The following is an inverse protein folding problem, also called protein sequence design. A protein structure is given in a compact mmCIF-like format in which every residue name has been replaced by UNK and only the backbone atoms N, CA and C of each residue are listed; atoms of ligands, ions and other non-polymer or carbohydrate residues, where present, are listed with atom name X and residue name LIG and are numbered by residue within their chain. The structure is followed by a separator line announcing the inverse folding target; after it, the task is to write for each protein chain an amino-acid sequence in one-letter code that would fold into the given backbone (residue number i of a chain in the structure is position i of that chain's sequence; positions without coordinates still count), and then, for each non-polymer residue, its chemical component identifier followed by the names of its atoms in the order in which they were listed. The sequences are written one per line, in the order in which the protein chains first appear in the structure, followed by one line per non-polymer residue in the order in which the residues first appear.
data_IF_223088655327
#
_entry.id   IF_223088655327
#
_cell.length_a   1.000
_cell.length_b   1.000
_cell.length_c   1.000
_cell.angle_alpha   90.00
_cell.angle_beta   90.00
_cell.angle_gamma   90.00
#
_symmetry.space_group_name_H-M   'P 1'
#
loop_
_entity.id
_entity.type
_entity.pdbx_description
1 polymer ?
#
# COMPACT_ATOMS: atom_id res chain seq x y z
N UNK A 1 7.77 14.34 13.11
CA UNK A 1 8.45 12.46 13.16
C UNK A 1 7.85 12.18 14.12
N UNK A 2 6.55 11.52 13.87
CA UNK A 2 5.98 10.63 14.79
C UNK A 2 6.67 8.86 14.67
N UNK A 3 7.13 8.24 15.39
CA UNK A 3 7.81 6.89 14.87
C UNK A 3 6.58 6.40 14.88
N UNK A 4 6.07 6.33 13.73
CA UNK A 4 5.08 4.78 13.19
C UNK A 4 5.88 3.32 13.79
N UNK A 5 6.12 3.22 15.10
CA UNK A 5 6.44 2.00 15.03
C UNK A 5 5.63 0.52 14.51
N UNK A 6 5.78 0.24 13.56
CA UNK A 6 4.71 -0.67 13.09
C UNK A 6 4.35 -1.67 14.38
N UNK A 7 3.68 -2.18 14.73
CA UNK A 7 3.17 -3.06 15.78
C UNK A 7 3.55 -4.31 14.83
N UNK A 8 4.08 -5.42 15.30
CA UNK A 8 4.50 -6.67 14.61
C UNK A 8 2.86 -8.04 15.08
N UNK A 9 1.85 -7.11 14.55
CA UNK A 9 0.84 -7.98 14.68
C UNK A 9 0.98 -9.30 13.71
N UNK A 10 1.01 -10.42 14.16
CA UNK A 10 1.55 -11.37 13.82
C UNK A 10 0.35 -11.75 12.97
N UNK A 11 0.79 -11.60 11.60
CA UNK A 11 -0.05 -11.92 10.24
C UNK A 11 0.25 -13.34 9.99
N UNK A 12 -1.66 -13.69 10.68
CA UNK A 12 -1.40 -15.69 10.20
C UNK A 12 -1.49 -15.57 8.38
N UNK A 13 -0.13 -15.87 8.08
CA UNK A 13 -0.08 -15.76 6.85
C UNK A 13 -1.07 -16.98 6.07
N UNK A 14 -2.46 -16.66 5.59
CA UNK A 14 -2.89 -17.52 4.81
C UNK A 14 -2.36 -18.28 3.74
N UNK A 15 -1.83 -18.92 3.55
CA UNK A 15 -1.08 -19.39 2.69
C UNK A 15 -1.65 -20.81 1.50
N UNK A 16 -1.39 -20.51 0.40
CA UNK A 16 -2.23 -21.40 -0.66
C UNK A 16 -1.13 -22.56 -1.13
N UNK A 17 -1.24 -23.63 -1.68
CA UNK A 17 -0.38 -24.76 -2.35
C UNK A 17 -0.53 -24.37 -3.78
N UNK A 18 0.71 -24.62 -4.11
CA UNK A 18 0.79 -24.48 -5.62
C UNK A 18 1.78 -25.55 -6.19
N UNK A 19 0.61 -26.25 -6.94
CA UNK A 19 1.68 -27.21 -8.12
C UNK A 19 0.83 -28.17 -8.96
N UNK A 20 1.52 -28.14 -10.11
CA UNK A 20 0.82 -28.56 -11.00
C UNK A 20 0.49 -30.10 -11.05
N UNK A 21 -0.75 -30.84 -11.08
CA UNK A 21 -1.15 -32.34 -10.55
C UNK A 21 -0.61 -33.24 -12.07
N UNK A 22 -0.18 -32.90 -13.05
CA UNK A 22 0.92 -33.50 -13.96
C UNK A 22 1.97 -34.25 -13.44
N UNK A 23 2.62 -33.47 -11.68
CA UNK A 23 3.68 -33.71 -11.28
C UNK A 23 3.11 -35.07 -9.95
N UNK A 24 1.81 -36.05 -10.18
CA UNK A 24 1.31 -36.69 -8.99
C UNK A 24 2.15 -38.28 -9.25
N UNK A 25 2.17 -38.22 -10.15
CA UNK A 25 2.78 -39.55 -11.03
C UNK A 25 4.75 -39.00 -11.32
N UNK A 26 5.54 -39.61 -10.51
CA UNK A 26 6.73 -39.53 -10.40
C UNK A 26 7.83 -38.49 -9.74
N UNK A 27 6.71 -37.21 -8.76
CA UNK A 27 7.53 -36.31 -7.75
C UNK A 27 8.61 -37.10 -7.29
N UNK A 28 9.77 -36.65 -7.21
CA UNK A 28 10.59 -36.90 -6.07
C UNK A 28 10.16 -36.99 -4.99
N UNK A 29 10.21 -37.84 -3.44
CA UNK A 29 9.70 -37.79 -2.59
C UNK A 29 10.12 -36.34 -1.42
N UNK A 30 11.23 -35.89 -1.89
CA UNK A 30 11.75 -34.47 -1.15
C UNK A 30 11.19 -33.21 -2.07
N UNK A 31 10.08 -33.36 -2.89
CA UNK A 31 9.80 -32.07 -3.66
C UNK A 31 9.42 -31.07 -2.69
N UNK A 32 9.47 -29.76 -2.92
CA UNK A 32 9.61 -28.94 -2.05
C UNK A 32 7.73 -28.43 -1.83
N UNK A 33 7.22 -28.18 -0.86
CA UNK A 33 5.85 -27.61 -0.60
C UNK A 33 6.23 -25.95 -0.58
N UNK A 34 5.62 -25.65 -1.93
CA UNK A 34 5.34 -24.36 -1.77
C UNK A 34 3.51 -23.50 -1.56
N UNK A 35 3.80 -22.41 -0.91
CA UNK A 35 2.73 -21.90 -0.77
C UNK A 35 2.97 -20.39 -1.47
N UNK A 36 1.39 -19.82 -1.90
CA UNK A 36 1.21 -18.43 -2.68
C UNK A 36 0.49 -17.36 -1.88
N UNK A 37 1.19 -16.33 -1.38
CA UNK A 37 0.35 -15.59 -0.17
C UNK A 37 0.94 -14.28 -1.13
N UNK A 38 0.29 -12.97 -0.22
CA UNK A 38 1.00 -11.35 -0.79
C UNK A 38 1.64 -10.74 -0.01
N UNK A 39 2.79 -10.35 -1.10
CA UNK A 39 4.20 -9.82 -0.20
C UNK A 39 3.88 -9.06 0.66
N UNK A 40 2.79 -8.16 1.62
CA UNK A 40 2.74 -7.79 2.44
C UNK A 40 2.31 -8.40 3.58
N UNK A 41 1.93 -9.92 3.40
CA UNK A 41 1.84 -10.84 4.73
C UNK A 41 3.60 -11.31 4.63
N UNK A 42 4.74 -10.91 4.27
CA UNK A 42 5.92 -11.51 4.68
C UNK A 42 6.62 -10.37 4.90
N UNK A 43 6.84 -8.97 4.12
CA UNK A 43 7.24 -7.44 4.34
C UNK A 43 6.51 -6.69 3.89
N UNK A 44 6.50 -6.06 4.64
CA UNK A 44 5.55 -4.10 4.10
C UNK A 44 6.35 -3.49 3.22
N UNK A 45 8.07 -3.58 3.04
CA UNK A 45 8.91 -3.01 3.01
C UNK A 45 8.64 -2.47 0.67
N UNK A 46 8.55 -1.53 0.46
CA UNK A 46 8.33 -0.62 -0.90
C UNK A 46 9.72 -0.94 -1.12
N UNK A 47 9.83 -1.20 -2.42
CA UNK A 47 11.45 -1.58 -3.46
C UNK A 47 12.16 -2.32 -3.07
N UNK A 48 11.62 -3.56 -1.92
CA UNK A 48 12.21 -4.48 -1.63
C UNK A 48 11.74 -5.79 -2.43
N UNK A 49 12.67 -6.57 -3.09
CA UNK A 49 12.58 -8.19 -3.95
C UNK A 49 13.13 -9.46 -2.75
N UNK A 50 12.69 -9.40 -2.53
CA UNK A 50 13.45 -10.96 -0.83
C UNK A 50 13.38 -12.28 -2.09
N UNK A 51 14.56 -12.88 -1.88
CA UNK A 51 14.90 -13.99 -2.38
C UNK A 51 15.86 -14.67 -1.56
N UNK A 52 15.57 -16.20 -1.60
CA UNK A 52 16.22 -17.19 -0.86
C UNK A 52 16.82 -17.03 0.56
N UNK A 53 15.77 -16.24 1.44
CA UNK A 53 15.75 -15.82 2.41
C UNK A 53 14.89 -16.44 3.57
N UNK A 54 15.69 -16.85 4.57
CA UNK A 54 15.19 -17.86 5.71
C UNK A 54 13.50 -16.84 6.68
N UNK A 55 12.54 -17.70 6.81
CA UNK A 55 11.46 -16.87 7.40
C UNK A 55 11.14 -17.53 9.34
N UNK A 56 10.86 -16.85 9.97
CA UNK A 56 9.92 -17.85 10.93
C UNK A 56 8.45 -17.82 10.36
N UNK A 57 7.92 -18.50 11.22
CA UNK A 57 6.24 -18.40 10.99
C UNK A 57 5.62 -19.90 10.33
N UNK A 58 4.39 -20.10 10.72
CA UNK A 58 3.97 -21.07 10.53
C UNK A 58 2.53 -20.86 9.26
N UNK A 59 1.77 -22.06 8.48
CA UNK A 59 0.27 -21.60 7.63
C UNK A 59 -0.09 -23.03 8.29
N UNK A 60 -1.61 -22.63 8.50
CA UNK A 60 -2.44 -23.49 9.21
C UNK A 60 -3.51 -23.93 7.84
N UNK A 61 -3.65 -25.51 7.54
CA UNK A 61 -4.88 -26.02 7.22
C UNK A 61 -5.77 -26.60 7.91
N UNK A 62 -6.65 -26.78 7.14
CA UNK A 62 -8.14 -27.36 8.17
C UNK A 62 -8.70 -26.56 8.93
N UNK A 63 -8.74 -25.39 8.47
CA UNK A 63 -8.87 -24.18 10.16
C UNK A 63 -10.50 -23.85 9.70
N UNK A 64 -11.18 -24.84 10.12
CA UNK A 64 -12.32 -24.59 10.03
C UNK A 64 -13.06 -25.21 10.85
N UNK A 65 -14.13 -24.36 11.35
CA UNK A 65 -14.91 -24.22 12.92
C UNK A 65 -15.20 -25.40 13.83
N UNK A 66 -15.21 -26.41 12.99
CA UNK A 66 -15.41 -27.75 13.27
C UNK A 66 -14.49 -28.95 13.45
N UNK A 67 -13.15 -28.48 12.54
CA UNK A 67 -11.69 -28.95 12.83
C UNK A 67 -10.88 -28.50 13.87
N UNK A 68 -9.96 -29.14 13.55
CA UNK A 68 -8.80 -28.85 14.63
C UNK A 68 -7.81 -28.73 13.53
N UNK A 69 -6.83 -27.40 13.56
CA UNK A 69 -6.24 -26.77 12.70
C UNK A 69 -4.86 -27.23 12.46
N UNK A 70 -4.05 -27.88 11.31
CA UNK A 70 -2.85 -28.53 11.45
C UNK A 70 -2.01 -27.30 11.16
N UNK A 71 -0.67 -27.64 11.91
CA UNK A 71 -0.03 -25.97 11.91
C UNK A 71 1.14 -26.71 11.25
N UNK A 72 2.44 -26.00 10.12
CA UNK A 72 3.19 -26.31 9.17
C UNK A 72 4.31 -25.13 9.49
N UNK A 73 5.31 -25.66 9.88
CA UNK A 73 6.59 -24.60 9.76
C UNK A 73 6.89 -24.04 8.91
N UNK A 74 7.35 -22.41 8.15
CA UNK A 74 7.96 -22.13 6.89
C UNK A 74 9.18 -22.28 6.75
N UNK A 75 10.34 -22.54 6.04
CA UNK A 75 11.55 -22.76 5.22
C UNK A 75 11.86 -21.35 4.88
N UNK A 76 11.86 -20.97 3.67
CA UNK A 76 12.07 -19.60 3.59
C UNK A 76 11.02 -18.95 2.77
N UNK A 77 11.32 -17.26 2.27
CA UNK A 77 11.05 -17.01 1.32
C UNK A 77 11.66 -17.26 -0.05
N UNK A 78 11.17 -17.47 -1.33
CA UNK A 78 11.60 -18.45 -2.49
C UNK A 78 11.77 -16.61 -3.17
N UNK A 79 10.50 -16.26 -2.89
CA UNK A 79 10.01 -14.85 -3.90
C UNK A 79 8.93 -14.20 -3.12
N UNK A 80 9.73 -13.14 -3.09
CA UNK A 80 8.41 -11.61 -2.41
C UNK A 80 8.33 -11.27 -2.60
N UNK A 81 7.38 -9.56 -3.23
CA UNK A 81 7.18 -8.13 -3.74
C UNK A 81 6.45 -7.73 -2.89
N UNK A 82 6.42 -5.91 -2.76
CA UNK A 82 5.47 -5.08 -2.90
C UNK A 82 5.59 -4.29 -4.36
N UNK A 83 6.69 -4.74 -4.97
CA UNK A 83 7.11 -3.88 -6.18
C UNK A 83 6.21 -4.04 -7.23
N UNK A 84 5.27 -3.46 -7.79
CA UNK A 84 4.09 -3.26 -9.05
C UNK A 84 3.17 -4.92 -8.61
N UNK A 85 3.28 -5.66 -7.86
CA UNK A 85 2.68 -6.79 -7.69
C UNK A 85 2.66 -6.99 -6.23
N UNK A 86 2.16 -7.70 -5.56
CA UNK A 86 1.77 -8.04 -4.12
C UNK A 86 1.54 -9.61 -3.67
N UNK A 87 2.88 -9.66 -3.86
CA UNK A 87 2.96 -11.49 -4.11
C UNK A 87 3.73 -12.03 -3.26
N UNK A 88 4.33 -13.54 -2.38
CA UNK A 88 4.92 -14.24 -2.17
C UNK A 88 4.65 -15.80 -2.31
N UNK A 89 5.75 -16.07 -2.95
CA UNK A 89 6.33 -17.92 -2.88
C UNK A 89 7.22 -18.21 -1.93
N UNK A 90 6.33 -19.01 -0.74
CA UNK A 90 6.99 -19.22 0.35
C UNK A 90 7.32 -20.97 0.72
N UNK A 91 8.33 -21.42 0.88
CA UNK A 91 8.74 -22.97 0.94
C UNK A 91 8.13 -23.45 2.45
N UNK A 92 7.74 -24.52 2.22
CA UNK A 92 7.89 -25.14 3.81
C UNK A 92 8.40 -26.10 4.36
N UNK A 93 9.09 -25.88 5.72
CA UNK A 93 9.49 -27.23 6.16
C UNK A 93 9.53 -28.65 5.53
N UNK A 94 7.83 -29.17 5.93
CA UNK A 94 7.71 -30.50 5.50
C UNK A 94 7.35 -30.52 3.78
N UNK A 95 7.93 -31.67 3.28
CA UNK A 95 7.74 -31.76 2.09
C UNK A 95 6.68 -32.11 1.30
N UNK A 96 6.53 -31.80 0.30
CA UNK A 96 5.05 -31.90 -0.35
C UNK A 96 4.29 -33.34 -0.52
N UNK A 97 5.48 -34.24 -0.49
CA UNK A 97 5.18 -35.80 0.16
C UNK A 97 4.58 -35.96 1.43
N UNK A 98 5.23 -35.03 1.86
CA UNK A 98 4.58 -35.47 3.49
C UNK A 98 2.83 -34.72 3.80
N UNK A 99 3.10 -33.23 2.95
CA UNK A 99 1.19 -32.93 2.96
C UNK A 99 0.11 -33.69 2.26
N UNK A 100 0.70 -34.05 1.51
CA UNK A 100 -0.47 -34.97 0.84
C UNK A 100 -0.44 -36.29 1.78
N UNK A 101 0.50 -37.11 2.14
CA UNK A 101 0.59 -38.10 2.86
C UNK A 101 -0.79 -37.56 4.64
N UNK A 102 -1.02 -36.19 4.61
CA UNK A 102 -1.44 -35.49 5.38
C UNK A 102 -3.02 -35.15 5.55
N UNK A 103 -2.97 -35.57 3.97
CA UNK A 103 -4.47 -35.45 3.47
C UNK A 103 -4.86 -33.73 2.96
N UNK A 104 -3.73 -32.92 2.88
CA UNK A 104 -3.59 -31.86 2.47
C UNK A 104 -3.56 -31.91 0.99
N UNK A 105 -3.91 -31.35 -0.19
CA UNK A 105 -3.83 -31.41 -1.49
C UNK A 105 -3.61 -29.88 -1.69
N UNK A 106 -2.33 -30.13 -3.41
CA UNK A 106 -2.85 -29.09 -3.82
C UNK A 106 -3.46 -28.42 -4.63
N UNK A 107 -3.48 -26.99 -4.52
CA UNK A 107 -4.53 -26.45 -5.68
C UNK A 107 -3.23 -25.97 -7.19
N UNK A 108 -4.11 -26.34 -8.23
CA UNK A 108 -2.98 -25.83 -9.52
C UNK A 108 -3.09 -24.47 -9.45
N UNK A 109 -2.26 -23.64 -10.10
CA UNK A 109 -2.82 -22.55 -11.09
C UNK A 109 -3.09 -22.88 -12.19
N UNK A 110 -4.15 -21.70 -12.46
CA UNK A 110 -4.88 -21.56 -14.06
C UNK A 110 -4.16 -20.48 -14.67
N UNK A 111 -4.24 -21.20 -15.95
CA UNK A 111 -3.11 -20.87 -17.18
C UNK A 111 -3.20 -19.22 -17.66
N UNK A 112 -4.95 -19.19 -17.62
CA UNK A 112 -5.71 -17.83 -18.07
C UNK A 112 -6.24 -17.28 -17.13
N UNK A 113 -6.71 -15.88 -17.49
CA UNK A 113 -7.43 -15.46 -16.95
C UNK A 113 -8.96 -15.58 -17.06
N UNK A 114 -10.06 -15.38 -15.97
CA UNK A 114 -11.09 -15.74 -16.10
C UNK A 114 -11.28 -14.84 -17.33
N UNK A 115 -12.21 -15.05 -17.38
CA UNK A 115 -13.26 -13.90 -18.50
C UNK A 115 -13.87 -12.86 -17.55
N UNK A 116 -14.39 -11.56 -18.54
CA UNK A 116 -14.98 -11.04 -17.24
C UNK A 116 -16.12 -11.16 -16.81
N UNK A 117 -16.51 -11.00 -15.86
CA UNK A 117 -18.30 -11.39 -15.03
C UNK A 117 -18.29 -13.37 -14.78
N UNK A 118 -17.10 -13.65 -15.05
CA UNK A 118 -17.26 -15.03 -14.91
C UNK A 118 -17.21 -15.45 -13.40
N UNK A 119 -17.80 -16.35 -13.00
CA UNK A 119 -17.87 -16.87 -11.76
C UNK A 119 -16.68 -17.39 -11.03
N UNK A 120 -16.38 -16.88 -9.57
CA UNK A 120 -15.47 -17.33 -9.31
C UNK A 120 -15.19 -17.48 -7.15
N UNK A 121 -14.53 -18.00 -6.79
CA UNK A 121 -14.43 -17.95 -5.54
C UNK A 121 -13.52 -17.39 -4.60
N UNK A 122 -13.88 -16.95 -3.53
CA UNK A 122 -12.96 -16.86 -2.60
C UNK A 122 -12.68 -17.69 -1.86
N UNK A 123 -11.81 -17.87 -0.74
CA UNK A 123 -11.59 -18.86 0.07
C UNK A 123 -10.47 -18.02 0.89
N UNK A 124 -10.46 -17.78 1.96
CA UNK A 124 -9.85 -16.90 3.41
C UNK A 124 -10.82 -16.76 4.62
N UNK A 125 -9.65 -16.59 5.92
CA UNK A 125 -10.06 -16.47 7.26
C UNK A 125 -9.67 -15.24 7.62
N UNK A 126 -10.71 -14.26 7.28
CA UNK A 126 -10.71 -12.67 7.80
C UNK A 126 -10.79 -12.90 8.90
N UNK A 127 -9.67 -12.40 9.85
CA UNK A 127 -9.35 -12.29 11.32
C UNK A 127 -10.71 -11.79 12.32
N UNK A 128 -11.47 -10.81 11.75
CA UNK A 128 -12.71 -9.92 12.41
C UNK A 128 -13.97 -10.39 12.34
N UNK A 129 -14.11 -11.17 11.18
CA UNK A 129 -15.56 -11.92 11.00
C UNK A 129 -15.19 -13.17 11.39
N UNK A 130 -16.90 -12.78 12.72
CA UNK A 130 -17.13 -14.03 13.83
C UNK A 130 -15.74 -14.97 13.75
N UNK A 131 -15.49 -15.96 14.33
CA UNK A 131 -14.48 -16.54 15.05
C UNK A 131 -13.08 -16.61 14.24
N UNK A 132 -13.29 -15.95 12.95
CA UNK A 132 -12.25 -15.83 12.39
C UNK A 132 -11.45 -16.98 11.46
N UNK A 133 -12.28 -17.98 11.25
CA UNK A 133 -12.12 -19.48 10.42
C UNK A 133 -12.38 -18.96 9.10
N UNK A 134 -11.85 -20.24 8.27
CA UNK A 134 -12.22 -20.75 6.69
C UNK A 134 -13.42 -20.12 6.85
N UNK A 135 -13.74 -18.84 5.44
CA UNK A 135 -15.02 -18.72 4.80
C UNK A 135 -15.02 -19.59 3.49
N UNK A 136 -15.66 -19.02 3.09
CA UNK A 136 -15.64 -19.26 1.32
C UNK A 136 -17.01 -18.60 0.87
N UNK A 137 -16.79 -17.38 -0.55
CA UNK A 137 -17.83 -16.77 -1.23
C UNK A 137 -17.56 -16.85 -2.33
N UNK A 138 -19.08 -16.95 -3.23
CA UNK A 138 -19.16 -17.09 -4.67
C UNK A 138 -19.25 -15.45 -5.06
N UNK A 139 -18.75 -15.19 -6.05
CA UNK A 139 -19.01 -13.65 -6.58
C UNK A 139 -18.62 -14.14 -8.59
N UNK A 140 -17.79 -12.64 -9.00
CA UNK A 140 -17.45 -12.53 -10.06
C UNK A 140 -16.43 -11.56 -10.36
N UNK A 141 -15.64 -12.46 -11.22
CA UNK A 141 -14.38 -11.99 -11.95
C UNK A 141 -14.52 -10.95 -12.79
N UNK A 142 -13.68 -9.70 -11.78
CA UNK A 142 -13.68 -8.12 -13.08
C UNK A 142 -12.12 -7.98 -13.29
N UNK A 143 -12.08 -7.29 -14.33
CA UNK A 143 -10.87 -6.70 -14.56
C UNK A 143 -10.52 -5.48 -13.98
N UNK A 144 -9.30 -5.17 -13.81
CA UNK A 144 -8.76 -3.81 -12.48
C UNK A 144 -7.21 -3.99 -13.73
N UNK A 145 -7.18 -2.29 -13.49
CA UNK A 145 -5.55 -2.36 -13.88
C UNK A 145 -4.98 -2.14 -12.97
N UNK A 146 -4.64 -0.60 -12.72
CA UNK A 146 -3.96 -0.21 -11.03
C UNK A 146 -4.29 -0.12 -10.24
N UNK A 147 -3.99 -0.68 -9.03
CA UNK A 147 -3.74 0.17 -7.58
C UNK A 147 -2.75 0.81 -7.04
N UNK A 148 -3.49 1.90 -6.45
CA UNK A 148 -2.10 2.73 -5.82
C UNK A 148 -2.68 2.59 -4.70
N UNK A 149 -2.06 2.27 -3.51
CA UNK A 149 -2.13 2.65 -1.76
C UNK A 149 -0.81 2.70 -1.06
N UNK A 150 -0.86 4.34 -1.55
CA UNK A 150 0.74 4.90 -1.49
C UNK A 150 1.78 4.31 -0.17
N UNK A 151 2.61 3.54 -0.04
CA UNK A 151 3.31 3.89 -1.41
C UNK A 151 3.63 2.85 -2.32
N UNK A 152 2.52 2.12 -1.88
CA UNK A 152 2.60 0.92 -3.23
C UNK A 152 1.98 0.87 -4.18
N UNK A 153 2.60 0.71 -5.53
CA UNK A 153 1.20 1.04 -6.75
C UNK A 153 1.52 -0.70 -7.00
N UNK A 154 0.41 -1.22 -7.23
CA UNK A 154 0.33 -2.75 -7.96
C UNK A 154 -0.23 -2.62 -9.36
N UNK A 155 0.08 -3.31 -10.38
CA UNK A 155 -0.67 -3.44 -11.48
C UNK A 155 -0.88 -5.03 -11.91
N UNK A 156 -1.48 -4.84 -13.06
CA UNK A 156 -2.47 -5.66 -13.44
C UNK A 156 -3.22 -6.02 -12.39
N UNK A 157 -3.77 -6.17 -11.55
CA UNK A 157 -4.78 -6.25 -10.85
C UNK A 157 -6.00 -6.46 -11.03
N UNK A 158 -6.63 -7.43 -10.41
CA UNK A 158 -8.39 -7.88 -10.62
C UNK A 158 -8.77 -7.38 -9.65
N UNK A 159 -10.26 -7.04 -9.81
CA UNK A 159 -11.47 -6.93 -9.04
C UNK A 159 -12.32 -7.80 -9.02
N UNK A 160 -13.09 -7.98 -7.77
CA UNK A 160 -14.19 -8.77 -7.36
C UNK A 160 -15.31 -7.88 -6.46
N UNK A 161 -16.50 -8.88 -6.29
CA UNK A 161 -17.17 -8.59 -4.60
C UNK A 161 -17.84 -9.01 -3.95
N UNK A 162 -16.50 -10.06 -3.64
CA UNK A 162 -16.99 -11.45 -2.91
C UNK A 162 -17.26 -10.98 -1.03
N UNK A 163 -18.52 -11.13 -0.95
CA UNK A 163 -19.30 -10.97 0.32
C UNK A 163 -17.82 -11.27 1.51
N UNK A 164 -18.21 -11.21 2.79
CA UNK A 164 -17.41 -11.29 4.20
C UNK A 164 -15.84 -11.22 3.74
N UNK A 165 -15.32 -10.54 2.88
CA UNK A 165 -13.63 -10.34 2.82
C UNK A 165 -13.73 -9.17 3.91
N UNK A 166 -12.32 -9.41 4.64
CA UNK A 166 -12.07 -8.02 5.39
C UNK A 166 -10.52 -8.46 6.03
N UNK A 167 -10.17 -7.63 6.92
CA UNK A 167 -8.87 -7.45 7.29
C UNK A 167 -8.58 -8.87 7.78
N UNK A 168 -7.34 -9.31 7.55
CA UNK A 168 -6.67 -10.46 7.45
C UNK A 168 -7.16 -11.70 6.28
N UNK A 169 -8.09 -11.13 5.43
CA UNK A 169 -8.26 -12.22 3.66
C UNK A 169 -7.04 -11.76 3.16
N UNK A 170 -5.81 -10.82 3.14
CA UNK A 170 -5.18 -11.04 2.33
C UNK A 170 -4.23 -12.15 2.46
N UNK A 171 -3.72 -12.55 0.93
CA UNK A 171 -3.03 -13.80 0.60
C UNK A 171 -3.85 -15.17 0.12
N UNK A 172 -5.53 -14.71 0.64
CA UNK A 172 -6.06 -15.43 -0.12
C UNK A 172 -6.36 -15.90 -0.98
N UNK A 173 -6.66 -17.30 -1.80
CA UNK A 173 -7.01 -17.54 -3.34
C UNK A 173 -8.23 -16.73 -3.64
N UNK A 174 -8.23 -16.52 -5.15
CA UNK A 174 -9.56 -16.44 -5.91
C UNK A 174 -9.08 -17.64 -6.94
N UNK A 175 -10.16 -18.43 -7.02
CA UNK A 175 -10.35 -19.54 -7.80
C UNK A 175 -11.06 -19.09 -8.75
N UNK A 176 -11.07 -20.42 -9.90
CA UNK A 176 -12.12 -20.54 -10.74
C UNK A 176 -12.84 -21.59 -10.05
N UNK A 177 -14.13 -20.96 -10.64
CA UNK A 177 -15.43 -22.12 -10.12
C UNK A 177 -15.68 -23.64 -10.66
N UNK A 178 -14.82 -23.84 -12.16
CA UNK A 178 -15.09 -24.63 -12.89
C UNK A 178 -13.84 -25.68 -12.51
N UNK A 179 -13.04 -25.47 -11.87
CA UNK A 179 -11.83 -26.44 -11.77
C UNK A 179 -11.10 -25.96 -10.11
N UNK A 180 -11.47 -25.11 -9.83
CA UNK A 180 -10.42 -24.44 -8.17
C UNK A 180 -9.18 -24.72 -8.88
N UNK A 181 -8.92 -23.99 -9.94
CA UNK A 181 -7.41 -23.03 -9.79
C UNK A 181 -7.38 -21.54 -9.46
N UNK A 182 -6.07 -21.77 -8.90
CA UNK A 182 -5.65 -20.37 -8.26
C UNK A 182 -5.18 -19.36 -9.85
N UNK A 183 -6.20 -18.07 -9.74
CA UNK A 183 -6.06 -17.29 -10.90
C UNK A 183 -5.35 -16.43 -10.17
N UNK A 184 -5.58 -15.34 -9.20
CA UNK A 184 -5.26 -14.69 -8.34
C UNK A 184 -4.99 -14.84 -6.86
N UNK A 185 -4.34 -14.27 -5.94
CA UNK A 185 -4.41 -13.86 -5.01
C UNK A 185 -4.64 -12.33 -4.01
N UNK A 186 -5.60 -12.45 -3.35
CA UNK A 186 -6.13 -11.21 -2.72
C UNK A 186 -5.14 -10.48 -1.91
N UNK A 187 -5.15 -9.64 -2.20
CA UNK A 187 -4.11 -8.14 -1.72
C UNK A 187 -5.21 -7.35 -0.36
N UNK A 188 -5.94 -6.85 -1.09
CA UNK A 188 -6.78 -5.70 -0.80
C UNK A 188 -8.31 -5.44 -0.88
N UNK A 189 -8.85 -4.91 0.24
CA UNK A 189 -10.58 -5.21 -0.04
C UNK A 189 -10.58 -3.42 0.41
N UNK A 190 -11.70 -2.94 -0.15
CA UNK A 190 -12.18 -1.47 -0.32
C UNK A 190 -13.76 -1.68 0.58
N UNK A 191 -14.44 -3.09 1.59
CA UNK A 191 -15.31 -3.08 1.52
C UNK A 191 -15.67 -2.09 2.67
N UNK A 192 -17.08 -1.38 2.82
CA UNK A 192 -17.55 -0.49 4.00
C UNK A 192 -16.89 -1.20 5.43
N UNK A 193 -17.33 -2.40 5.19
CA UNK A 193 -17.47 -2.89 6.96
C UNK A 193 -15.77 -2.78 6.99
N UNK A 194 -14.67 -3.16 6.21
CA UNK A 194 -13.06 -2.91 6.79
C UNK A 194 -12.77 -1.53 7.07
N UNK A 195 -12.07 -1.97 8.60
CA UNK A 195 -11.53 -0.40 9.13
C UNK A 195 -10.52 0.55 8.40
N UNK A 196 -9.77 -0.10 6.99
CA UNK A 196 -8.93 0.62 6.85
C UNK A 196 -9.46 0.56 5.00
N UNK A 197 -10.83 0.94 4.93
CA UNK A 197 -11.05 1.60 3.55
C UNK A 197 -10.33 2.26 2.82
N UNK A 198 -9.85 2.17 1.69
CA UNK A 198 -9.20 3.02 0.49
C UNK A 198 -10.06 4.23 0.24
N UNK A 199 -9.64 5.65 -0.03
CA UNK A 199 -10.33 6.56 -0.19
C UNK A 199 -10.31 6.34 -2.00
N UNK A 200 -11.23 6.71 -2.85
CA UNK A 200 -11.66 7.14 -3.57
C UNK A 200 -11.13 8.49 -4.27
N UNK A 201 -10.37 9.02 -5.07
CA UNK A 201 -9.73 10.39 -5.40
C UNK A 201 -9.90 10.58 -7.17
N UNK A 202 -10.24 9.40 -7.59
CA UNK A 202 -10.46 9.71 -9.05
C UNK A 202 -10.69 10.81 -9.59
N UNK A 203 -11.63 11.08 -9.03
CA UNK A 203 -12.99 12.11 -9.35
C UNK A 203 -12.21 14.27 -9.12
N UNK A 204 -10.96 14.28 -7.99
CA UNK A 204 -10.61 14.65 -7.37
C UNK A 204 -9.00 15.28 -8.13
N UNK A 205 -8.30 14.21 -8.31
CA UNK A 205 -7.19 14.20 -8.74
C UNK A 205 -7.14 13.58 -9.85
N UNK A 206 -6.63 14.48 -10.69
CA UNK A 206 -6.11 13.76 -12.09
C UNK A 206 -5.38 12.73 -12.18
N UNK A 207 -5.05 11.75 -12.53
CA UNK A 207 -4.05 10.62 -13.09
C UNK A 207 -4.50 9.30 -11.53
N UNK A 208 -5.25 10.05 -10.32
CA UNK A 208 -5.28 8.74 -9.13
C UNK A 208 -6.18 7.46 -10.10
N UNK A 209 -5.70 6.39 -9.87
CA UNK A 209 -6.39 5.52 -10.30
C UNK A 209 -7.55 4.94 -9.35
N UNK A 210 -9.01 4.63 -10.14
CA UNK A 210 -10.15 4.66 -9.83
C UNK A 210 -10.56 3.39 -8.46
N UNK A 211 -11.08 3.81 -7.58
CA UNK A 211 -10.76 2.68 -6.25
C UNK A 211 -12.47 2.72 -6.11
N UNK A 212 -13.21 1.27 -6.71
CA UNK A 212 -14.36 1.34 -6.85
C UNK A 212 -14.50 1.02 -5.32
N UNK A 213 -15.83 1.66 -4.88
CA UNK A 213 -16.30 0.92 -3.71
C UNK A 213 -16.68 -0.28 -3.27
N UNK A 214 -16.98 -1.02 -2.23
CA UNK A 214 -17.29 -2.47 -2.22
C UNK A 214 -16.98 -2.83 -2.82
N UNK A 215 -15.43 -3.04 -3.28
CA UNK A 215 -15.01 -4.01 -3.82
C UNK A 215 -13.54 -4.61 -3.40
N UNK A 216 -12.91 -6.14 -3.65
CA UNK A 216 -11.96 -6.82 -3.18
C UNK A 216 -10.89 -6.84 -4.22
N UNK A 217 -9.55 -6.72 -4.25
CA UNK A 217 -8.65 -6.55 -5.15
C UNK A 217 -7.47 -7.86 -5.15
N UNK A 218 -7.07 -8.28 -6.50
CA UNK A 218 -5.71 -9.22 -6.19
C UNK A 218 -4.95 -9.27 -7.20
N UNK A 219 -3.89 -9.73 -7.09
CA UNK A 219 -2.84 -10.19 -8.03
C UNK A 219 -2.95 -11.56 -8.72
N UNK A 220 -2.95 -10.60 -10.22
CA UNK A 220 -2.86 -12.49 -10.94
C UNK A 220 -1.56 -13.07 -10.79
N UNK A 221 -1.66 -14.28 -10.58
CA UNK A 221 -0.60 -15.59 -10.91
C UNK A 221 -0.65 -16.64 -12.07
N UNK A 222 -1.61 -16.26 -12.94
CA UNK A 222 -1.48 -17.34 -14.71
C UNK A 222 -0.47 -17.21 -14.59
N UNK A 223 0.74 -15.49 -15.08
CA UNK A 223 2.12 -16.16 -15.64
C UNK A 223 2.83 -17.21 -14.58
N UNK A 224 2.91 -17.26 -13.34
CA UNK A 224 3.83 -18.14 -12.17
C UNK A 224 3.33 -19.81 -12.65
N UNK A 225 2.52 -20.31 -13.41
CA UNK A 225 2.60 -21.67 -13.93
C UNK A 225 4.06 -22.12 -15.00
N UNK A 226 4.63 -21.43 -15.56
CA UNK A 226 5.65 -21.69 -16.74
C UNK A 226 6.95 -21.43 -15.34
N UNK A 227 7.19 -20.32 -14.00
CA UNK A 227 7.80 -20.63 -13.27
C UNK A 227 8.39 -21.89 -12.42
N UNK A 228 7.35 -22.92 -12.86
CA UNK A 228 7.29 -23.95 -11.97
C UNK A 228 7.70 -25.42 -13.23
N UNK A 229 9.19 -26.11 -12.62
CA UNK A 229 9.56 -26.64 -13.49
C UNK A 229 9.65 -28.13 -12.43
N UNK A 230 9.10 -29.35 -12.94
CA UNK A 230 9.11 -30.56 -11.76
C UNK A 230 8.47 -30.46 -10.86
N UNK A 231 7.89 -29.50 -10.42
CA UNK A 231 6.96 -28.76 -9.34
C UNK A 231 8.50 -28.12 -8.55
N UNK A 232 9.60 -27.77 -8.98
CA UNK A 232 10.74 -26.61 -8.36
C UNK A 232 10.32 -25.37 -9.16
N UNK A 233 10.39 -24.45 -8.02
CA UNK A 233 10.34 -22.98 -8.48
C UNK A 233 11.89 -22.53 -9.70
N UNK A 234 11.75 -22.36 -10.49
CA UNK A 234 13.07 -21.34 -11.09
C UNK A 234 13.30 -20.26 -11.04
N UNK A 235 14.65 -19.88 -10.80
CA UNK A 235 15.18 -18.15 -11.11
C UNK A 235 15.32 -18.46 -12.30
N UNK A 236 15.54 -18.80 -13.21
CA UNK A 236 16.02 -18.53 -14.52
C UNK A 236 15.32 -17.66 -15.04
N UNK A 237 16.14 -16.34 -15.44
CA UNK A 237 15.03 -15.15 -15.94
C UNK A 237 14.78 -15.57 -17.87
N UNK A 238 14.56 -16.41 -18.02
CA UNK A 238 15.03 -17.23 -19.36
C UNK A 238 12.99 -18.10 -19.30
N UNK A 239 13.18 -18.41 -18.38
CA UNK A 239 12.39 -19.76 -17.63
C UNK A 239 10.90 -18.83 -16.64
N UNK A 240 11.24 -18.18 -15.76
CA UNK A 240 10.24 -17.28 -14.92
C UNK A 240 10.30 -15.58 -15.07
N UNK A 241 9.43 -15.29 -15.39
CA UNK A 241 9.25 -13.16 -15.53
C UNK A 241 9.14 -12.83 -13.76
N UNK A 242 9.43 -13.67 -13.10
CA UNK A 242 9.97 -13.08 -11.83
C UNK A 242 10.88 -12.38 -11.56
N UNK A 243 11.83 -13.05 -12.59
CA UNK A 243 13.68 -12.52 -12.67
C UNK A 243 13.69 -11.72 -13.71
N UNK A 244 14.99 -10.66 -13.95
CA UNK A 244 15.73 -10.70 -12.75
C UNK A 244 15.28 -9.89 -11.56
N UNK A 245 15.62 -10.19 -10.55
CA UNK A 245 14.80 -8.85 -9.36
C UNK A 245 16.50 -8.02 -8.88
N UNK A 246 15.69 -6.95 -8.86
CA UNK A 246 16.86 -5.51 -7.70
C UNK A 246 15.86 -5.20 -6.64
N UNK A 247 16.59 -4.71 -5.85
CA UNK A 247 15.94 -4.17 -5.10
C UNK A 247 16.54 -2.40 -4.21
N UNK A 248 15.88 -1.59 -4.39
CA UNK A 248 15.62 0.09 -3.62
C UNK A 248 15.45 0.34 -2.54
N UNK A 249 16.03 0.75 -1.43
CA UNK A 249 15.98 0.59 -0.16
C UNK A 249 16.30 2.44 0.02
N UNK A 250 15.44 2.91 0.61
CA UNK A 250 15.04 4.50 0.76
C UNK A 250 15.49 4.22 1.99
N UNK A 251 14.93 3.91 2.95
CA UNK A 251 15.31 3.32 5.03
C UNK A 251 16.43 3.84 5.27
N UNK A 252 17.47 2.79 4.60
CA UNK A 252 18.94 3.00 5.03
C UNK A 252 19.58 4.88 5.20
N UNK A 253 18.65 5.72 4.34
CA UNK A 253 18.98 6.75 4.15
C UNK A 253 18.55 7.86 5.08
N UNK A 254 17.57 7.26 5.51
CA UNK A 254 16.42 7.70 6.80
C UNK A 254 15.26 9.00 5.76
N UNK A 255 15.33 8.71 4.83
CA UNK A 255 13.87 9.42 3.85
C UNK A 255 13.10 8.68 2.85
N UNK A 256 12.20 8.34 3.14
CA UNK A 256 10.93 8.00 2.51
C UNK A 256 10.74 8.55 1.38
N UNK A 257 10.34 8.47 0.11
CA UNK A 257 9.71 8.67 -1.18
C UNK A 257 8.80 9.74 -0.76
N UNK A 258 8.84 11.14 -1.50
CA UNK A 258 8.19 12.32 -0.92
C UNK A 258 6.47 11.39 -1.96
N UNK A 259 5.73 11.78 -0.82
CA UNK A 259 3.88 11.08 -1.46
C UNK A 259 3.23 12.44 -2.11
N UNK A 260 3.44 13.42 -1.30
CA UNK A 260 2.76 14.85 -1.91
C UNK A 260 4.04 15.76 -2.03
N UNK A 261 3.55 16.59 -3.08
CA UNK A 261 4.31 17.35 -3.41
C UNK A 261 3.48 19.10 -3.79
N UNK A 262 3.58 20.08 -3.64
CA UNK A 262 3.18 20.88 -3.59
C UNK A 262 4.11 22.18 -4.84
N UNK A 263 3.75 22.86 -5.40
CA UNK A 263 3.92 23.54 -6.77
C UNK A 263 4.01 24.80 -5.91
N UNK A 264 5.16 25.87 -5.71
CA UNK A 264 5.25 26.64 -5.06
C UNK A 264 5.26 28.28 -6.13
N UNK A 265 5.34 29.59 -6.03
CA UNK A 265 5.55 30.95 -6.69
C UNK A 265 6.66 31.57 -5.89
N UNK A 266 7.33 31.61 -7.16
CA UNK A 266 8.77 32.79 -7.40
C UNK A 266 8.12 33.77 -6.68
N UNK A 267 8.89 35.35 -6.30
CA UNK A 267 8.81 35.99 -6.18
C UNK A 267 8.03 37.21 -7.21
N UNK A 268 8.01 36.96 -8.96
CA UNK A 268 7.60 37.42 -9.95
C UNK A 268 6.68 36.58 -10.13
N UNK A 269 5.89 35.53 -8.88
CA UNK A 269 4.29 35.15 -9.40
C UNK A 269 4.68 33.58 -9.90
N UNK A 270 5.52 33.09 -10.72
CA UNK A 270 5.72 31.84 -11.37
C UNK A 270 5.82 30.82 -10.87
N UNK A 271 5.08 29.37 -11.27
CA UNK A 271 5.64 28.17 -11.03
C UNK A 271 6.70 27.98 -10.85
N UNK A 272 7.01 27.67 -9.65
CA UNK A 272 8.34 26.24 -9.00
C UNK A 272 7.87 24.61 -8.63
N UNK A 273 8.36 24.08 -9.60
CA UNK A 273 8.29 22.90 -9.33
C UNK A 273 9.43 22.00 -8.47
N UNK A 274 8.54 21.12 -7.73
CA UNK A 274 9.46 20.88 -6.98
C UNK A 274 9.92 19.68 -7.87
N UNK A 275 11.47 18.58 -7.35
CA UNK A 275 12.18 17.90 -7.91
C UNK A 275 11.58 16.76 -7.02
N UNK A 276 11.60 15.30 -7.73
CA UNK A 276 11.51 13.68 -7.00
C UNK A 276 12.57 14.35 -5.59
N UNK A 277 13.85 14.60 -5.41
CA UNK A 277 14.69 14.50 -4.80
C UNK A 277 14.54 13.25 -3.87
N UNK A 278 15.24 12.57 -4.21
CA UNK A 278 15.34 10.88 -4.22
C UNK A 278 17.05 10.69 -4.01
N UNK A 279 17.17 10.03 -2.82
CA UNK A 279 18.39 9.66 -2.16
C UNK A 279 18.11 7.65 -2.32
N UNK A 280 18.58 7.00 -2.43
CA UNK A 280 18.28 5.36 -2.01
C UNK A 280 19.50 4.89 -2.46
N UNK A 281 19.81 3.56 -1.83
CA UNK A 281 20.71 2.52 -2.23
C UNK A 281 20.27 1.53 -3.30
N UNK A 282 20.17 1.04 -3.83
CA UNK A 282 20.05 -0.37 -4.78
C UNK A 282 20.86 -1.49 -5.26
N UNK A 283 20.63 -2.51 -5.39
CA UNK A 283 21.56 -4.11 -5.23
C UNK A 283 22.49 -3.99 -6.50
N UNK A 284 21.82 -3.10 -7.05
CA UNK A 284 22.33 -3.42 -8.66
C UNK A 284 23.68 -2.40 -9.19
N UNK A 285 24.68 -2.28 -9.58
CA UNK A 285 25.90 -1.33 -10.02
C UNK A 285 25.45 -0.06 -10.77
N UNK A 286 24.71 -0.51 -11.51
CA UNK A 286 23.47 0.85 -12.14
C UNK A 286 22.08 0.36 -11.78
N UNK A 287 21.50 2.19 -12.42
CA UNK A 287 20.15 1.71 -12.29
C UNK A 287 19.57 2.73 -14.11
N UNK A 288 18.36 3.07 -14.56
CA UNK A 288 17.40 3.70 -15.30
C UNK A 288 16.37 4.14 -14.19
N UNK A 289 15.79 5.56 -14.85
CA UNK A 289 14.50 5.46 -14.12
C UNK A 289 13.94 6.49 -15.79
N UNK A 290 12.44 6.67 -15.58
CA UNK A 290 12.04 7.66 -16.28
C UNK A 290 10.49 7.60 -15.74
N UNK A 291 10.24 9.33 -16.43
CA UNK A 291 8.37 9.62 -15.75
C UNK A 291 8.02 9.63 -16.82
N UNK A 292 6.49 9.10 -16.43
CA UNK A 292 5.79 8.03 -16.93
C UNK A 292 4.14 9.32 -16.66
N UNK A 293 2.80 8.97 -17.34
CA UNK A 293 1.66 9.72 -17.12
C UNK A 293 0.64 8.18 -16.84
N UNK A 294 0.90 6.86 -17.02
CA UNK A 294 0.36 6.18 -16.09
C UNK A 294 1.97 4.71 -15.75
N UNK A 295 1.68 4.44 -14.73
CA UNK A 295 1.79 3.04 -13.51
C UNK A 295 2.08 1.97 -14.73
N UNK A 296 1.61 1.72 -15.60
CA UNK A 296 1.55 1.07 -16.57
C UNK A 296 2.93 0.99 -17.71
N UNK A 297 3.09 2.15 -17.90
CA UNK A 297 3.96 2.50 -18.82
C UNK A 297 5.38 2.03 -18.23
N UNK A 298 5.66 2.05 -17.16
CA UNK A 298 6.86 1.01 -16.54
C UNK A 298 7.27 0.42 -17.21
N UNK A 299 6.33 -0.68 -17.62
CA UNK A 299 6.69 -2.28 -17.85
C UNK A 299 6.93 -1.90 -19.39
N UNK A 300 6.73 -0.64 -20.46
CA UNK A 300 7.59 -0.54 -21.58
C UNK A 300 8.63 -0.02 -21.29
N UNK A 301 10.03 -1.11 -22.10
CA UNK A 301 11.32 -0.56 -22.20
C UNK A 301 11.62 0.89 -22.38
N UNK A 302 10.65 1.07 -23.63
CA UNK A 302 10.83 2.79 -24.14
C UNK A 302 11.08 3.98 -23.45
N UNK A 303 11.99 4.62 -23.19
CA UNK A 303 11.92 6.04 -22.70
C UNK A 303 12.45 5.83 -21.33
N UNK A 304 13.56 4.75 -20.90
CA UNK A 304 14.05 4.90 -19.46
C UNK A 304 15.44 6.06 -20.06
N UNK A 305 16.21 6.45 -18.71
CA UNK A 305 17.24 7.20 -18.54
C UNK A 305 18.53 6.32 -19.37
N UNK A 306 19.47 6.75 -19.63
CA UNK A 306 21.15 6.17 -19.40
C UNK A 306 21.04 5.16 -18.45
N UNK A 307 22.21 4.57 -18.41
CA UNK A 307 22.28 4.06 -17.27
C UNK A 307 23.12 5.27 -16.44
N UNK A 308 22.88 5.00 -15.18
CA UNK A 308 23.41 6.06 -13.67
C UNK A 308 23.93 5.07 -12.94
N UNK A 309 25.25 5.28 -12.85
CA UNK A 309 25.90 4.98 -11.57
C UNK A 309 25.43 4.69 -9.83
N UNK A 310 25.04 3.38 -9.03
CA UNK A 310 24.48 3.36 -8.28
C UNK A 310 25.52 3.83 -6.74
N UNK A 311 26.45 4.24 -6.89
CA UNK A 311 27.12 4.94 -6.23
C UNK A 311 26.33 6.19 -6.14
N UNK A 312 26.11 6.64 -4.79
CA UNK A 312 25.84 7.95 -4.42
C UNK A 312 24.11 8.02 -5.15
N UNK A 313 23.34 7.12 -5.32
CA UNK A 313 22.10 6.99 -6.31
C UNK A 313 21.29 7.86 -5.91
N UNK A 314 20.52 9.03 -6.80
CA UNK A 314 19.98 10.28 -6.42
C UNK A 314 19.28 10.39 -7.69
N UNK A 315 17.82 11.01 -7.79
CA UNK A 315 16.92 11.47 -8.56
C UNK A 315 16.03 12.96 -8.21
N UNK A 316 17.19 13.79 -8.80
CA UNK A 316 16.98 15.26 -8.28
C UNK A 316 16.12 15.76 -9.67
N UNK A 317 15.74 15.46 -10.32
CA UNK A 317 14.91 15.74 -11.76
C UNK A 317 13.42 16.52 -11.14
N UNK A 318 13.24 17.12 -11.59
CA UNK A 318 11.75 18.09 -11.08
C UNK A 318 10.68 17.44 -11.93
N UNK A 319 9.38 17.01 -10.94
CA UNK A 319 8.25 16.91 -11.24
C UNK A 319 7.53 16.88 -12.10
N UNK A 320 6.84 16.33 -12.97
CA UNK A 320 6.59 17.11 -14.19
C UNK A 320 5.39 18.25 -14.30
N UNK A 321 5.18 18.95 -15.03
CA UNK A 321 4.33 19.86 -14.60
C UNK A 321 2.75 19.72 -14.97
N UNK A 322 2.53 18.45 -14.82
CA UNK A 322 0.90 18.22 -14.56
C UNK A 322 0.67 17.87 -12.87
N UNK A 323 -0.65 18.49 -12.79
CA UNK A 323 -1.29 18.63 -11.52
C UNK A 323 -1.64 16.99 -11.45
N UNK A 324 -2.08 16.78 -9.90
CA UNK A 324 -2.32 15.27 -9.93
C UNK A 324 -1.31 14.34 -9.87
N UNK A 325 -1.30 13.50 -9.62
CA UNK A 325 -0.66 11.90 -9.92
C UNK A 325 0.49 11.95 -10.85
N UNK A 326 1.97 11.91 -10.38
CA UNK A 326 2.92 11.56 -11.21
C UNK A 326 3.71 10.74 -10.95
N UNK A 327 4.22 9.74 -12.15
CA UNK A 327 4.72 8.60 -12.18
C UNK A 327 6.25 7.99 -12.08
N UNK A 328 6.96 7.68 -11.43
CA UNK A 328 8.63 7.55 -11.85
C UNK A 328 8.71 5.57 -11.65
N UNK A 329 9.66 5.38 -12.48
CA UNK A 329 10.36 3.77 -12.95
C UNK A 329 11.21 4.22 -12.84
N UNK A 330 11.44 3.24 -11.51
CA UNK A 330 13.13 2.75 -11.44
C UNK A 330 13.33 1.40 -11.96
N UNK A 331 14.46 0.96 -12.63
CA UNK A 331 14.74 -0.66 -12.78
C UNK A 331 16.25 -0.82 -12.42
N UNK A 332 16.58 -1.43 -11.61
CA UNK A 332 18.16 -1.96 -11.70
C UNK A 332 18.68 -2.87 -12.42
N UNK A 333 20.15 -2.62 -13.13
CA UNK A 333 20.98 -3.40 -14.12
C UNK A 333 22.16 -3.42 -13.92
N UNK A 334 22.57 -4.34 -13.79
CA UNK A 334 24.27 -4.67 -13.92
C UNK A 334 25.33 -4.68 -14.98
N UNK A 335 24.81 -3.78 -15.95
CA UNK A 335 25.59 -3.25 -17.22
C UNK A 335 24.79 -1.89 -17.84
N UNK A 336 25.81 -1.37 -18.24
CA UNK A 336 25.45 -0.21 -19.54
C UNK A 336 24.66 -0.94 -21.16
N UNK A 337 25.12 -2.48 -21.13
CA UNK A 337 24.53 -2.87 -21.97
C UNK A 337 23.60 -4.20 -21.81
N UNK A 338 22.92 -3.97 -20.61
CA UNK A 338 21.56 -5.07 -19.89
C UNK A 338 20.97 -4.81 -21.08
N UNK A 339 19.97 -5.94 -21.22
CA UNK A 339 18.43 -5.49 -22.42
C UNK A 339 17.46 -6.02 -21.36
N UNK A 340 16.55 -5.05 -21.54
CA UNK A 340 15.20 -5.33 -20.52
C UNK A 340 14.70 -6.49 -20.73
N UNK A 341 14.02 -7.46 -20.51
CA UNK A 341 13.65 -8.24 -20.07
C UNK A 341 12.40 -8.41 -19.47
N UNK A 342 10.99 -9.34 -19.76
CA UNK A 342 9.60 -9.05 -19.68
C UNK A 342 9.78 -9.22 -17.89
N UNK A 343 10.89 -10.23 -17.16
CA UNK A 343 10.84 -10.21 -15.85
C UNK A 343 11.26 -8.62 -14.84
N UNK A 344 12.52 -8.33 -15.94
CA UNK A 344 12.84 -6.89 -15.45
C UNK A 344 11.54 -5.84 -15.08
N UNK A 345 11.24 -5.32 -16.45
CA UNK A 345 10.11 -4.60 -16.77
C UNK A 345 9.31 -4.64 -15.47
N UNK A 346 8.23 -6.02 -15.45
CA UNK A 346 7.47 -6.13 -14.24
C UNK A 346 7.81 -6.00 -13.24
N UNK A 347 9.23 -6.54 -12.82
CA UNK A 347 10.04 -5.34 -11.72
C UNK A 347 9.80 -4.55 -11.33
N UNK A 348 9.51 -3.22 -12.75
CA UNK A 348 10.02 -2.11 -12.40
C UNK A 348 9.44 -1.33 -10.79
N UNK A 349 10.22 -1.04 -10.07
CA UNK A 349 9.68 -0.02 -8.94
C UNK A 349 8.90 1.21 -9.42
N UNK A 350 7.88 1.28 -9.39
CA UNK A 350 7.06 1.91 -9.67
C UNK A 350 6.49 3.27 -8.11
N UNK A 351 6.72 4.47 -8.10
CA UNK A 351 6.70 5.61 -7.34
C UNK A 351 5.65 6.30 -8.11
N UNK A 352 4.85 7.13 -6.77
CA UNK A 352 3.84 7.96 -6.70
C UNK A 352 4.30 8.91 -6.37
N UNK A 353 3.39 10.09 -6.65
CA UNK A 353 3.35 11.91 -6.12
C UNK A 353 2.34 12.15 -6.75
N UNK A 354 1.28 12.84 -5.77
CA UNK A 354 0.60 13.45 -5.97
C UNK A 354 0.96 15.06 -6.30
N UNK A 355 1.17 15.76 -7.10
CA UNK A 355 1.29 17.09 -7.39
C UNK A 355 0.28 17.79 -7.60
N UNK A 356 0.35 19.03 -6.27
CA UNK A 356 -0.93 20.02 -6.26
C UNK A 356 -0.47 21.54 -6.71
N UNK A 357 -1.37 22.32 -6.50
CA UNK A 357 -1.60 23.08 -7.77
C UNK A 357 -0.58 24.33 -6.54
N UNK A 358 -0.18 25.57 -7.32
CA UNK A 358 -0.11 26.68 -6.21
C UNK A 358 -1.29 27.39 -5.96
N UNK A 359 -1.01 27.66 -4.58
CA UNK A 359 -2.43 28.18 -4.39
C UNK A 359 -1.77 28.71 -2.77
N UNK A 360 -3.24 29.44 -2.08
CA UNK A 360 -3.11 30.05 -0.48
C UNK A 360 -3.12 28.62 0.06
N UNK A 361 -2.93 28.23 1.66
CA UNK A 361 -3.11 27.32 1.79
C UNK A 361 -4.07 27.20 2.67
N UNK A 362 -5.13 26.03 2.89
CA UNK A 362 -6.82 26.09 3.10
C UNK A 362 -6.61 26.82 4.60
N UNK A 363 -7.85 28.13 4.99
CA UNK A 363 -8.32 27.94 6.24
C UNK A 363 -8.12 26.71 7.32
N UNK A 364 -7.32 27.20 8.36
CA UNK A 364 -7.69 25.74 9.60
C UNK A 364 -9.06 25.35 9.79
N UNK A 365 -9.72 24.05 9.58
CA UNK A 365 -10.55 23.45 10.08
C UNK A 365 -10.69 23.14 11.45
N UNK A 366 -11.03 23.90 12.32
CA UNK A 366 -11.48 23.82 13.67
C UNK A 366 -13.01 23.97 14.15
N UNK A 367 -13.11 22.12 14.85
CA UNK A 367 -14.41 21.59 15.02
C UNK A 367 -13.92 21.60 16.99
N UNK A 368 -15.02 23.00 17.12
CA UNK A 368 -15.74 22.64 18.69
C UNK A 368 -16.57 22.36 19.27
N UNK A 369 -16.44 21.36 20.29
CA UNK A 369 -17.63 20.03 20.03
C UNK A 369 -17.88 20.00 21.87
N UNK A 370 -18.69 19.10 22.25
CA UNK A 370 -18.54 18.38 23.54
C UNK A 370 -18.26 16.83 23.31
N UNK A 371 -17.29 16.65 24.41
CA UNK A 371 -17.08 14.85 25.02
C UNK A 371 -18.20 14.54 25.27
N UNK A 372 -18.40 12.96 25.38
CA UNK A 372 -19.36 12.35 26.49
C UNK A 372 -19.95 12.40 28.07
N UNK A 373 -18.80 13.35 28.04
CA UNK A 373 -19.12 13.61 29.59
C UNK A 373 -18.96 15.27 29.75
N UNK A 374 -19.26 16.01 28.74
CA UNK A 374 -20.28 17.06 28.86
C UNK A 374 -19.04 18.15 28.67
N UNK A 375 -17.81 17.89 28.72
CA UNK A 375 -16.39 18.94 28.74
C UNK A 375 -16.14 19.69 27.17
N UNK A 376 -16.13 20.49 27.24
CA UNK A 376 -15.88 21.31 25.64
C UNK A 376 -14.64 20.76 24.99
N UNK A 377 -14.88 20.25 23.90
CA UNK A 377 -13.43 19.90 22.99
C UNK A 377 -12.98 20.49 21.49
N UNK A 378 -12.07 20.63 21.27
CA UNK A 378 -11.55 21.15 20.09
C UNK A 378 -10.72 20.19 19.49
N UNK A 379 -11.31 19.93 18.68
CA UNK A 379 -10.21 18.88 17.51
C UNK A 379 -10.27 19.72 16.15
N UNK A 380 -8.82 19.33 15.09
CA UNK A 380 -8.71 20.49 13.80
C UNK A 380 -8.50 19.14 13.15
N UNK A 381 -9.78 19.18 12.03
CA UNK A 381 -9.55 18.44 10.90
C UNK A 381 -8.16 18.14 10.15
N UNK A 382 -8.09 16.80 10.16
CA UNK A 382 -6.31 16.57 9.83
C UNK A 382 -7.05 16.55 8.07
N UNK A 383 -6.92 17.33 7.34
CA UNK A 383 -6.74 16.92 5.75
C UNK A 383 -5.35 16.50 5.42
N UNK A 384 -4.86 15.33 5.60
CA UNK A 384 -3.75 15.12 5.60
C UNK A 384 -2.68 15.25 4.53
N UNK A 385 -3.37 15.53 3.34
CA UNK A 385 -3.36 15.94 1.66
C UNK A 385 -3.04 17.63 1.45
N UNK A 386 -3.94 18.54 2.38
CA UNK A 386 -3.53 19.38 2.21
C UNK A 386 -2.87 20.02 3.44
N UNK A 387 -3.04 19.82 4.54
CA UNK A 387 -2.77 20.27 5.42
C UNK A 387 -1.33 19.27 6.29
N UNK A 388 -0.06 19.84 6.66
CA UNK A 388 0.81 19.34 7.41
C UNK A 388 0.67 19.17 8.84
N UNK A 389 0.56 20.11 9.02
CA UNK A 389 0.39 20.37 10.78
C UNK A 389 -0.39 22.12 10.68
N UNK A 390 -0.94 22.16 12.28
CA UNK A 390 -1.55 23.52 12.81
C UNK A 390 -0.37 23.97 14.11
N UNK A 391 -0.74 24.95 14.39
CA UNK A 391 -0.46 25.73 15.00
C UNK A 391 -0.98 27.09 15.79
N UNK A 392 -1.08 27.00 17.09
CA UNK A 392 -2.19 27.18 17.51
C UNK A 392 -1.89 28.24 18.88
N UNK A 393 -2.27 28.97 19.20
CA UNK A 393 -2.16 30.21 20.81
C UNK A 393 -3.13 30.36 21.33
N UNK A 394 -3.53 30.15 22.55
CA UNK A 394 -4.70 30.08 23.01
C UNK A 394 -4.22 30.85 24.78
N UNK A 395 -5.80 31.73 24.66
CA UNK A 395 -5.57 32.20 26.25
C UNK A 395 -6.59 32.66 26.74
N UNK A 396 -7.18 33.43 27.28
CA UNK A 396 -8.23 35.01 27.50
C UNK A 396 -8.56 35.77 26.65
N UNK A 397 -9.98 35.69 26.35
CA UNK A 397 -10.16 36.76 25.18
C UNK A 397 -9.82 37.91 24.85
N UNK A 398 -9.69 38.50 25.98
CA UNK A 398 -9.55 40.09 25.98
C UNK A 398 -7.96 40.57 26.25
N UNK A 399 -7.28 39.36 26.24
CA UNK A 399 -5.52 39.04 26.45
C UNK A 399 -4.56 38.57 25.55
N UNK A 400 -5.45 37.63 24.48
CA UNK A 400 -4.96 36.75 23.42
C UNK A 400 -5.15 37.74 22.59
N UNK A 401 -3.93 38.14 21.55
CA UNK A 401 -3.71 38.87 20.89
C UNK A 401 -3.40 37.60 19.28
N UNK A 402 -4.50 37.40 17.82
CA UNK A 402 -3.83 36.94 17.46
C UNK A 402 -2.73 37.23 16.30
N UNK A 403 -2.83 38.25 16.40
CA UNK A 403 -1.54 39.22 15.19
C UNK A 403 -0.51 39.01 15.53
N UNK A 404 -0.50 38.78 17.19
CA UNK A 404 0.75 38.93 17.67
C UNK A 404 1.42 37.41 17.53
N UNK A 405 2.62 37.08 16.68
CA UNK A 405 3.33 35.85 16.11
C UNK A 405 3.76 35.26 17.74
N UNK A 406 4.33 36.03 18.58
CA UNK A 406 4.66 35.20 19.62
C UNK A 406 3.36 34.09 20.22
N UNK A 407 3.87 33.25 20.91
CA UNK A 407 3.41 32.35 21.97
C UNK A 407 2.55 31.33 20.96
N UNK A 408 2.66 31.12 19.75
CA UNK A 408 2.12 29.89 18.95
C UNK A 408 3.00 28.42 18.90
N UNK A 409 2.38 27.60 19.04
CA UNK A 409 2.76 26.18 19.22
C UNK A 409 2.54 25.30 18.37
N UNK A 410 3.12 24.52 17.53
CA UNK A 410 2.50 23.34 16.78
C UNK A 410 2.04 22.21 17.56
N UNK A 411 0.64 21.91 16.92
CA UNK A 411 -0.14 21.61 17.97
C UNK A 411 -0.45 19.71 16.91
N UNK A 412 -0.40 19.01 17.48
CA UNK A 412 -0.45 17.40 16.98
C UNK A 412 -1.66 16.63 17.69
N UNK A 413 -2.87 17.51 18.85
CA UNK A 413 -3.16 16.71 19.31
C UNK A 413 -4.70 17.49 19.35
N UNK A 414 -5.66 16.79 19.42
CA UNK A 414 -7.15 17.21 20.09
C UNK A 414 -7.23 17.68 21.90
N UNK A 415 -7.50 18.83 22.09
CA UNK A 415 -7.68 19.27 23.21
C UNK A 415 -9.36 19.09 23.89
N UNK A 416 -9.19 18.56 25.22
CA UNK A 416 -10.15 18.55 26.39
C UNK A 416 -10.23 19.79 26.74
N UNK A 417 -10.69 20.80 27.06
CA UNK A 417 -10.64 21.71 27.70
C UNK A 417 -11.54 21.98 29.00
N UNK A 418 -10.49 22.25 29.95
CA UNK A 418 -10.81 22.41 31.74
C UNK A 418 -11.89 23.53 32.04
N UNK A 419 -13.24 23.40 32.51
CA UNK A 419 -13.80 24.76 32.48
C UNK A 419 -13.75 26.20 33.12
N UNK A 420 -12.54 25.98 34.15
CA UNK A 420 -11.98 27.10 34.76
C UNK A 420 -11.03 27.63 33.57
N UNK A 421 -10.31 26.86 32.62
CA UNK A 421 -10.05 28.00 31.68
C UNK A 421 -10.92 28.54 30.51
N UNK A 422 -12.35 28.70 30.51
CA UNK A 422 -13.14 29.45 29.55
C UNK A 422 -13.47 30.94 30.36
N UNK A 423 -14.01 31.48 29.37
CA UNK A 423 -13.83 31.63 27.74
C UNK A 423 -12.75 31.57 27.72
N UNK A 424 -12.89 30.54 26.67
CA UNK A 424 -10.93 30.98 25.68
C UNK A 424 -11.19 31.39 24.60
N UNK A 425 -10.26 32.28 24.09
CA UNK A 425 -9.78 32.64 22.84
C UNK A 425 -8.49 31.93 22.13
N UNK A 426 -9.09 31.12 20.84
CA UNK A 426 -8.06 30.24 20.04
C UNK A 426 -7.83 30.95 19.06
N UNK A 427 -6.40 30.90 18.58
CA UNK A 427 -6.35 31.80 17.13
C UNK A 427 -5.62 30.35 16.66
N UNK A 428 -5.34 29.70 15.03
CA UNK A 428 -5.20 29.21 14.39
C UNK A 428 -4.48 29.26 13.60
N UNK A 429 -4.24 28.66 12.83
CA UNK A 429 -3.27 28.85 11.17
C UNK A 429 -2.46 27.60 10.81
N UNK A 430 -2.98 26.97 9.41
CA UNK A 430 -2.48 25.86 9.35
C UNK A 430 -1.39 26.03 8.39
N UNK A 431 -0.41 25.12 8.34
CA UNK A 431 1.20 24.74 7.10
C UNK A 431 0.44 23.39 6.20
N UNK A 432 0.46 24.33 5.22
CA UNK A 432 0.78 23.11 4.15
C UNK A 432 2.28 22.60 4.25
N UNK A 433 2.64 22.02 2.97
CA UNK A 433 3.54 20.91 2.70
C UNK A 433 4.60 21.63 2.43
N UNK A 434 4.46 23.06 1.97
CA UNK A 434 6.14 23.66 1.73
C UNK A 434 6.01 24.59 2.95
N UNK A 435 5.22 24.58 3.98
CA UNK A 435 5.62 24.64 5.20
C UNK A 435 5.09 26.42 4.81
N UNK A 436 3.77 26.72 4.27
CA UNK A 436 3.51 28.17 4.14
C UNK A 436 2.19 28.36 4.84
N UNK A 437 2.11 29.26 5.85
CA UNK A 437 0.50 29.69 6.21
C UNK A 437 -0.46 29.79 6.08
N UNK A 438 -1.57 29.31 6.76
CA UNK A 438 -2.94 30.20 6.11
C UNK A 438 -3.16 31.02 6.84
N UNK A 439 -4.22 32.01 6.58
CA UNK A 439 -4.87 33.03 7.49
C UNK A 439 -5.19 32.70 8.77
N UNK A 440 -4.67 33.38 9.71
CA UNK A 440 -4.95 33.13 10.85
C UNK A 440 -6.58 32.96 11.58
N UNK A 441 -7.14 32.07 11.40
CA UNK A 441 -8.57 31.90 11.91
C UNK A 441 -8.91 31.95 13.72
N UNK A 442 -9.86 33.05 14.23
CA UNK A 442 -10.08 32.96 15.68
C UNK A 442 -10.83 32.06 16.22
N UNK A 443 -11.37 31.68 16.93
CA UNK A 443 -12.56 30.58 17.74
C UNK A 443 -12.90 31.54 19.10
N UNK A 444 -13.82 31.33 19.63
CA UNK A 444 -14.52 31.97 20.63
C UNK A 444 -14.81 30.77 21.80
N UNK A 445 -14.22 29.82 22.85
CA UNK A 445 -14.70 28.85 23.30
C UNK A 445 -15.68 29.85 24.68
N UNK A 446 -17.02 29.14 24.73
CA UNK A 446 -17.60 30.57 25.46
C UNK A 446 -17.54 29.77 26.81
N UNK A 447 -17.55 30.42 28.19
CA UNK A 447 -18.19 29.94 29.43
C UNK A 447 -19.06 28.35 29.55
N UNK A 448 -19.02 27.81 30.43
CA UNK A 448 -19.51 26.57 30.63
C UNK A 448 -21.14 27.07 30.81
N UNK A 449 -22.09 27.02 29.94
CA UNK A 449 -23.63 27.61 30.48
C UNK A 449 -23.89 28.70 29.94
N UNK A 450 -23.43 29.41 28.82
CA UNK A 450 -23.63 30.55 27.86
C UNK A 450 -24.17 29.14 26.63
N UNK A 451 -25.70 29.48 26.03
CA UNK A 451 -25.98 29.14 24.81
C UNK A 451 -25.31 29.33 23.55
N UNK A 452 -24.77 28.75 22.62
CA UNK A 452 -24.24 29.08 21.26
C UNK A 452 -25.75 29.68 20.78
N UNK A 453 -25.90 31.10 20.77
CA UNK A 453 -26.33 31.45 19.50
C UNK A 453 -26.28 30.84 17.94
N UNK A 454 -26.63 29.75 17.06
CA UNK A 454 -25.86 30.12 15.77
C UNK A 454 -26.61 31.26 15.30
N UNK A 455 -25.59 32.17 14.36
CA UNK A 455 -25.83 32.68 13.38
C UNK A 455 -25.46 32.75 11.99
N UNK A 456 -26.12 31.57 11.23
CA UNK A 456 -26.06 31.40 9.62
C UNK A 456 -25.72 33.25 9.07
N UNK A 457 -25.40 33.26 7.80
CA UNK A 457 -25.43 31.82 6.99
C UNK A 457 -24.08 31.59 6.32
#
# INVERSE_FOLDING_TARGET
MERYRPHPEQGRVELYRVTDRHAQRGQPADAPAYVLTSGHCISRQNGVIITDSAIEGSVQFNFFTDSTARSYPLKRVNWSSMQGVDLAIVELQPTLKSLIDDGIQPLKLASEMPEQDREILWVGAPLNKDTGHLRMAACVHQTSEVIMEQPWVWRHTVRNQCRDVDTGASGSPLLTRKNNEIYAVLNLTNQASSADATEDFSDEIPGFPPMVADSNYGNPVTLLKKCFGGGTLSTDPAICDLFPTFSVDFDMLGRQPARLARVQLDAEGRNVYPSWDLRFLIDTPLYRYKKVDSAMQCEDPVGYSHTISSQDAAIDDPVDRQIGINWLCMIGVSSAQHLPTVGLMRNALTLAIELQPAGPTPEAQVIIGKNRFGASTVSWSYEHRLIDHYTVKMGPPNTTDCADPQGFKTLFRDLTLRAKSLPLKICTYAHDINGQPSAVREDIVPAAGSAVTDSAP
#
